data_IF_777840409233
#
_entry.id   IF_777840409233
#
_cell.length_a   1.000
_cell.length_b   1.000
_cell.length_c   1.000
_cell.angle_alpha   90.00
_cell.angle_beta   90.00
_cell.angle_gamma   90.00
#
_symmetry.space_group_name_H-M   'P 1'
#
loop_
_entity.id
_entity.type
_entity.pdbx_description
1 polymer ?
#
# COMPACT_ATOMS: atom_id res chain seq x y z
N UNK A 1 51.77 -4.53 -15.35
CA UNK A 1 50.95 -3.63 -14.64
C UNK A 1 49.82 -3.75 -13.85
N UNK A 2 50.42 -3.60 -12.71
CA UNK A 2 49.61 -4.03 -11.61
C UNK A 2 48.71 -2.62 -11.43
N UNK A 3 47.64 -2.78 -11.29
CA UNK A 3 46.39 -1.97 -11.34
C UNK A 3 46.57 -1.21 -9.85
N UNK A 4 47.02 -0.08 -9.32
CA UNK A 4 47.47 0.22 -8.15
C UNK A 4 46.23 0.12 -7.18
N UNK A 5 46.29 -0.30 -5.55
CA UNK A 5 45.69 -0.23 -4.80
C UNK A 5 44.34 0.87 -5.22
N UNK A 6 44.77 1.95 -5.40
CA UNK A 6 43.51 3.08 -6.07
C UNK A 6 42.70 2.88 -6.73
N UNK A 7 43.50 2.32 -8.09
CA UNK A 7 42.47 2.56 -9.28
C UNK A 7 41.66 0.92 -8.66
N UNK A 8 41.71 0.05 -8.10
CA UNK A 8 40.79 -0.81 -7.24
C UNK A 8 39.83 0.08 -5.97
N UNK A 9 40.03 0.97 -5.65
CA UNK A 9 39.10 1.54 -4.69
C UNK A 9 38.31 2.62 -5.97
N UNK A 10 38.81 2.77 -6.57
CA UNK A 10 38.08 3.97 -7.05
C UNK A 10 36.68 3.07 -8.39
N UNK A 11 37.28 1.98 -8.37
CA UNK A 11 36.25 0.52 -8.97
C UNK A 11 35.11 0.29 -8.39
N UNK A 12 36.02 -0.25 -7.05
CA UNK A 12 34.68 -0.71 -6.10
C UNK A 12 33.49 0.77 -5.73
N UNK A 13 34.00 1.92 -5.71
CA UNK A 13 33.48 3.39 -5.11
C UNK A 13 32.38 3.26 -6.23
N UNK A 14 32.64 3.05 -7.87
CA UNK A 14 31.87 3.09 -8.95
C UNK A 14 30.51 2.17 -8.81
N UNK A 15 31.06 1.45 -8.34
CA UNK A 15 29.85 -0.33 -8.12
C UNK A 15 29.31 -0.39 -7.13
N UNK A 16 29.77 0.50 -5.88
CA UNK A 16 28.92 0.80 -4.85
C UNK A 16 27.82 2.02 -5.19
N UNK A 17 28.21 3.39 -5.58
CA UNK A 17 26.97 3.88 -6.45
C UNK A 17 26.15 3.30 -7.14
N UNK A 18 26.74 2.44 -7.82
CA UNK A 18 25.55 1.71 -8.91
C UNK A 18 24.51 0.98 -8.12
N UNK A 19 24.82 0.35 -6.81
CA UNK A 19 23.89 -0.68 -6.03
C UNK A 19 22.96 0.46 -5.21
N UNK A 20 23.99 1.38 -4.82
CA UNK A 20 22.95 2.42 -4.01
C UNK A 20 21.72 2.89 -4.61
N UNK A 21 21.84 3.30 -5.74
CA UNK A 21 20.85 3.37 -6.75
C UNK A 21 20.16 2.45 -7.57
N UNK A 22 20.36 0.96 -7.39
CA UNK A 22 19.57 -0.11 -7.62
C UNK A 22 18.42 -0.48 -6.34
N UNK A 23 19.00 -0.22 -4.85
CA UNK A 23 17.95 -0.20 -3.74
C UNK A 23 17.47 0.69 -3.83
N UNK A 24 17.71 2.12 -4.14
CA UNK A 24 16.47 3.26 -4.06
C UNK A 24 15.56 3.10 -5.38
N UNK A 25 16.21 2.12 -6.05
CA UNK A 25 15.11 1.91 -7.80
C UNK A 25 14.08 1.04 -7.00
N UNK A 26 14.46 -0.52 -6.23
CA UNK A 26 14.09 -1.36 -5.35
C UNK A 26 12.74 -0.91 -4.71
N UNK A 27 13.24 0.22 -3.37
CA UNK A 27 12.55 0.62 -2.84
C UNK A 27 11.46 1.34 -3.65
N UNK A 28 11.36 2.16 -4.32
CA UNK A 28 11.02 2.67 -5.32
C UNK A 28 9.63 2.03 -5.53
N UNK A 29 10.02 1.31 -6.24
CA UNK A 29 9.09 -0.17 -7.19
C UNK A 29 8.31 -0.82 -6.16
N UNK A 30 8.49 -0.97 -5.39
CA UNK A 30 8.08 -1.34 -4.07
C UNK A 30 6.88 -0.30 -3.18
N UNK A 31 6.89 0.53 -3.07
CA UNK A 31 6.77 1.46 -2.44
C UNK A 31 5.12 2.29 -3.74
N UNK A 32 5.87 2.12 -5.03
CA UNK A 32 4.70 2.65 -5.89
C UNK A 32 3.86 1.56 -5.97
N UNK A 33 4.60 0.11 -6.06
CA UNK A 33 3.17 -0.64 -6.18
C UNK A 33 2.20 -0.63 -5.30
N UNK A 34 2.78 -0.72 -3.28
CA UNK A 34 1.66 -0.25 -3.08
C UNK A 34 0.33 0.67 -2.75
N UNK A 35 1.18 1.75 -3.16
CA UNK A 35 0.70 2.96 -3.65
C UNK A 35 -1.03 2.52 -4.37
N UNK A 36 0.04 2.15 -5.37
CA UNK A 36 -1.24 1.78 -6.51
C UNK A 36 -2.47 1.33 -5.73
N UNK A 37 -2.04 0.07 -5.53
CA UNK A 37 -2.59 -1.14 -4.71
C UNK A 37 -3.77 -0.04 -3.79
N UNK A 38 -3.11 0.65 -3.15
CA UNK A 38 -3.85 1.26 -2.32
C UNK A 38 -5.10 2.24 -2.77
N UNK A 39 -4.60 2.94 -4.02
CA UNK A 39 -5.68 3.84 -4.48
C UNK A 39 -6.82 3.04 -5.65
N UNK A 40 -6.51 2.17 -6.37
CA UNK A 40 -7.18 0.86 -6.87
C UNK A 40 -8.37 0.30 -5.71
N UNK A 41 -7.79 0.11 -4.30
CA UNK A 41 -8.74 -0.08 -3.11
C UNK A 41 -9.43 0.86 -2.98
N UNK A 42 -9.15 1.92 -2.77
CA UNK A 42 -9.81 3.37 -2.55
C UNK A 42 -11.00 3.35 -3.66
N UNK A 43 -10.52 2.96 -4.93
CA UNK A 43 -11.57 3.67 -6.46
C UNK A 43 -12.38 1.95 -6.07
N UNK A 44 -12.54 1.09 -5.67
CA UNK A 44 -13.56 0.02 -5.85
C UNK A 44 -14.92 0.11 -4.67
N UNK A 45 -14.48 0.58 -3.55
CA UNK A 45 -15.31 0.77 -2.29
C UNK A 45 -16.63 1.07 -2.81
N UNK A 46 -17.49 2.21 -3.72
CA UNK A 46 -18.11 2.65 -4.20
C UNK A 46 -18.96 1.47 -4.52
N UNK A 47 -18.14 0.36 -5.72
CA UNK A 47 -18.74 -0.84 -6.49
C UNK A 47 -19.05 -1.26 -5.16
N UNK A 48 -18.65 -2.04 -4.19
CA UNK A 48 -18.65 -2.67 -3.23
C UNK A 48 -19.91 -2.54 -2.40
N UNK A 49 -20.12 -0.80 -2.01
CA UNK A 49 -21.56 -0.41 -1.72
C UNK A 49 -22.56 -0.88 -2.50
N UNK A 50 -22.75 -0.45 -3.44
CA UNK A 50 -23.33 -1.03 -4.06
C UNK A 50 -23.98 -2.94 -4.48
N UNK A 51 -22.55 -3.47 -4.95
CA UNK A 51 -23.02 -4.80 -4.63
C UNK A 51 -23.44 -5.42 -3.51
N UNK A 52 -23.12 -5.03 -2.47
CA UNK A 52 -23.76 -5.12 -1.00
C UNK A 52 -24.77 -4.93 -0.77
N UNK A 53 -25.45 -3.92 -1.52
CA UNK A 53 -26.79 -2.99 -1.37
C UNK A 53 -27.94 -4.18 -1.81
N UNK A 54 -27.14 -4.50 -3.24
CA UNK A 54 -28.19 -5.19 -3.99
C UNK A 54 -28.30 -6.72 -3.44
N UNK A 55 -26.94 -7.39 -2.43
CA UNK A 55 -26.96 -8.89 -1.97
C UNK A 55 -27.63 -8.88 -0.86
N UNK A 56 -27.34 -7.68 -0.08
CA UNK A 56 -27.98 -8.13 1.87
C UNK A 56 -29.61 -7.39 1.25
N UNK A 57 -29.77 -6.55 0.36
CA UNK A 57 -31.51 -6.26 0.39
C UNK A 57 -31.65 -4.74 1.18
N UNK A 58 -32.28 -5.52 2.43
CA UNK A 58 -32.43 -4.14 3.91
C UNK A 58 -31.49 -4.37 4.89
N UNK A 59 -31.18 -5.65 4.88
CA UNK A 59 -29.47 -6.04 6.04
C UNK A 59 -28.76 -5.08 6.45
N UNK A 60 -28.33 -4.35 7.44
CA UNK A 60 -27.56 -3.19 8.03
C UNK A 60 -26.09 -4.08 7.87
N UNK A 61 -25.11 -3.48 6.68
CA UNK A 61 -23.76 -3.97 6.49
C UNK A 61 -22.93 -4.18 7.58
N UNK A 62 -22.02 -4.60 8.01
CA UNK A 62 -20.70 -5.05 9.00
C UNK A 62 -20.90 -3.29 9.38
N UNK A 63 -20.38 -3.30 10.62
CA UNK A 63 -19.56 -2.27 11.31
C UNK A 63 -18.34 -1.48 10.30
N UNK A 64 -17.53 -2.99 10.36
CA UNK A 64 -16.10 -2.20 9.73
C UNK A 64 -16.27 -2.41 8.46
N UNK A 65 -17.63 -2.36 7.22
CA UNK A 65 -17.37 -2.51 5.85
C UNK A 65 -17.87 -1.28 5.96
N UNK A 66 -18.84 -0.63 6.73
CA UNK A 66 -19.06 0.79 6.70
C UNK A 66 -18.14 1.83 7.17
N UNK A 67 -17.64 1.43 8.10
CA UNK A 67 -16.52 2.53 8.67
C UNK A 67 -15.38 2.53 7.32
N UNK A 68 -15.35 1.04 6.67
CA UNK A 68 -14.26 1.15 5.73
C UNK A 68 -14.94 1.74 4.05
N UNK A 69 -16.09 2.13 4.05
CA UNK A 69 -16.83 2.97 3.14
C UNK A 69 -16.86 4.20 3.14
N UNK A 70 -17.55 4.65 4.57
CA UNK A 70 -17.23 6.32 4.93
C UNK A 70 -16.08 6.30 4.80
N UNK A 71 -14.52 5.98 5.25
CA UNK A 71 -13.42 6.69 5.26
C UNK A 71 -13.28 6.80 4.02
N UNK A 72 -13.48 5.53 3.04
CA UNK A 72 -13.19 5.82 1.38
C UNK A 72 -13.82 6.86 0.42
N UNK A 73 -15.11 7.20 1.10
CA UNK A 73 -16.15 8.31 0.49
C UNK A 73 -15.40 9.45 1.07
N UNK A 74 -14.64 9.75 2.20
CA UNK A 74 -13.91 11.11 2.19
C UNK A 74 -13.36 11.07 1.39
N UNK A 75 -12.60 10.78 0.81
CA UNK A 75 -11.39 10.70 -0.23
C UNK A 75 -9.83 10.98 0.71
N UNK A 76 -10.40 10.91 1.88
CA UNK A 76 -9.19 11.29 3.09
C UNK A 76 -8.18 9.77 3.07
N UNK A 77 -8.31 8.56 2.64
CA UNK A 77 -8.06 7.49 2.45
C UNK A 77 -7.02 7.34 1.28
N UNK A 78 -7.57 7.81 0.37
CA UNK A 78 -7.43 7.76 -0.79
C UNK A 78 -6.29 9.05 -1.11
N UNK A 79 -6.51 10.03 -0.19
CA UNK A 79 -5.24 10.88 -0.54
C UNK A 79 -4.00 10.99 0.47
N UNK A 80 -3.99 10.61 1.47
CA UNK A 80 -3.41 9.80 2.50
C UNK A 80 -2.56 8.37 1.84
N UNK A 81 -3.08 7.40 1.04
CA UNK A 81 -2.19 6.51 0.56
C UNK A 81 -1.74 6.77 -1.03
N UNK A 82 -2.06 8.24 -1.39
CA UNK A 82 -1.33 8.80 -2.55
C UNK A 82 0.04 10.21 -1.97
N UNK A 83 -0.66 10.88 -1.19
CA UNK A 83 0.53 11.75 -0.99
C UNK A 83 1.49 11.27 0.69
N UNK A 84 1.30 10.23 1.52
CA UNK A 84 2.39 9.89 2.23
C UNK A 84 3.66 8.92 1.58
N UNK A 85 3.11 8.30 0.37
CA UNK A 85 4.16 7.62 -0.32
C UNK A 85 4.80 8.35 -1.19
N UNK A 86 4.27 9.35 -1.93
CA UNK A 86 4.63 10.46 -2.76
C UNK A 86 5.80 11.33 -2.02
N UNK A 87 5.07 11.69 -0.53
CA UNK A 87 6.36 12.40 0.24
C UNK A 87 7.74 11.57 0.75
N UNK A 88 7.14 10.21 0.69
CA UNK A 88 8.31 9.44 1.39
C UNK A 88 9.18 9.20 -0.30
N UNK A 89 8.74 9.00 -1.31
CA UNK A 89 9.47 8.78 -2.27
C UNK A 89 10.51 10.08 -2.73
N UNK A 90 10.09 11.70 -2.54
CA UNK A 90 10.96 12.78 -2.95
C UNK A 90 11.50 12.95 -1.64
N UNK A 91 11.33 12.58 -0.32
CA UNK A 91 12.02 12.75 0.65
C UNK A 91 13.84 11.69 0.03
N UNK A 92 13.68 10.70 -0.20
CA UNK A 92 14.57 9.30 -0.25
C UNK A 92 15.34 9.43 -1.30
N UNK A 93 14.40 10.63 -2.74
CA UNK A 93 15.41 11.30 -3.71
C UNK A 93 16.42 12.12 -2.91
N UNK A 94 15.91 13.16 -2.43
CA UNK A 94 16.92 13.77 -2.04
C UNK A 94 17.48 13.83 -0.98
N UNK A 95 17.13 12.75 0.09
CA UNK A 95 18.09 12.26 0.91
C UNK A 95 18.58 11.28 1.25
N UNK A 96 18.99 10.30 -0.12
CA UNK A 96 19.19 8.72 0.12
C UNK A 96 20.21 8.04 0.82
N UNK A 97 21.08 8.87 1.59
CA UNK A 97 22.49 8.51 2.66
C UNK A 97 22.11 8.91 3.99
N UNK A 98 20.83 9.15 4.23
CA UNK A 98 20.28 9.43 6.11
C UNK A 98 18.94 8.61 6.16
N UNK A 99 19.77 7.85 7.69
CA UNK A 99 19.36 6.38 7.96
C UNK A 99 17.35 6.37 8.28
N UNK A 100 16.88 7.91 8.54
CA UNK A 100 15.91 8.26 8.54
C UNK A 100 14.93 8.18 8.06
N UNK A 101 15.47 8.47 6.11
CA UNK A 101 14.96 8.02 4.88
C UNK A 101 14.52 6.51 4.77
N UNK A 102 14.91 5.82 5.10
CA UNK A 102 14.74 4.46 5.31
C UNK A 102 14.00 4.21 6.10
N UNK A 103 13.90 4.81 7.28
CA UNK A 103 13.14 4.72 8.44
C UNK A 103 11.79 5.00 7.82
N UNK A 104 11.32 5.88 7.29
CA UNK A 104 10.36 6.60 6.83
C UNK A 104 9.74 5.98 5.65
N UNK A 105 10.89 5.25 4.81
CA UNK A 105 10.48 4.20 3.60
C UNK A 105 9.44 3.36 4.29
N UNK A 106 10.35 2.42 5.44
CA UNK A 106 9.89 1.33 5.85
C UNK A 106 8.18 1.38 6.42
N UNK A 107 8.23 2.38 7.78
CA UNK A 107 7.28 2.99 7.84
C UNK A 107 6.00 3.35 7.31
N UNK A 108 6.08 3.78 6.03
CA UNK A 108 5.41 4.24 4.86
C UNK A 108 4.81 2.70 4.45
N UNK A 109 5.77 1.68 3.98
CA UNK A 109 5.37 0.68 3.26
C UNK A 109 4.51 -0.04 4.64
N UNK A 110 5.49 -0.46 5.68
CA UNK A 110 4.17 -1.11 6.93
C UNK A 110 2.64 -0.34 6.91
N UNK A 111 2.49 1.19 7.19
CA UNK A 111 1.05 1.58 6.52
C UNK A 111 0.25 1.35 5.49
N UNK A 112 0.99 1.38 4.86
CA UNK A 112 0.18 0.50 3.12
C UNK A 112 -0.32 -0.42 3.49
N UNK A 113 0.59 -1.28 3.88
CA UNK A 113 0.36 -2.98 4.04
C UNK A 113 -0.93 -3.29 5.38
N UNK A 114 -1.15 -2.25 6.50
CA UNK A 114 -1.70 -2.31 7.07
C UNK A 114 -2.85 -1.56 6.77
N UNK A 115 -2.96 -0.56 5.71
CA UNK A 115 -4.38 -0.29 5.05
C UNK A 115 -5.11 -1.26 4.53
N UNK A 116 -4.19 -1.57 3.17
CA UNK A 116 -4.50 -2.49 2.04
C UNK A 116 -5.00 -4.25 3.23
N UNK A 117 -4.57 -4.59 4.29
CA UNK A 117 -5.30 -5.46 4.84
C UNK A 117 -6.86 -5.17 5.83
N UNK A 118 -6.59 -4.09 6.09
CA UNK A 118 -7.88 -3.61 6.74
C UNK A 118 -8.83 -3.64 5.51
N UNK A 119 -8.46 -3.16 4.60
CA UNK A 119 -9.64 -3.01 3.29
C UNK A 119 -10.27 -4.39 2.54
N UNK A 120 -8.67 -5.21 2.85
CA UNK A 120 -9.07 -6.38 2.34
C UNK A 120 -9.89 -7.27 3.09
N UNK A 121 -9.80 -7.26 4.81
CA UNK A 121 -10.59 -7.58 6.03
C UNK A 121 -12.06 -7.03 5.81
N UNK A 122 -12.20 -5.63 4.98
CA UNK A 122 -13.42 -5.39 5.39
C UNK A 122 -14.39 -5.64 4.08
N UNK A 123 -14.01 -5.95 3.03
CA UNK A 123 -14.38 -6.54 1.91
C UNK A 123 -14.58 -8.38 2.44
N UNK A 124 -13.75 -9.04 2.91
CA UNK A 124 -14.38 -10.33 3.25
C UNK A 124 -15.35 -10.89 3.98
N UNK A 125 -15.30 -10.11 5.09
CA UNK A 125 -16.17 -10.04 6.14
C UNK A 125 -18.33 -10.40 5.63
N UNK A 126 -18.42 -9.51 4.65
CA UNK A 126 -19.68 -9.15 4.07
C UNK A 126 -19.81 -10.30 3.50
N UNK A 127 -19.11 -10.78 2.51
CA UNK A 127 -18.98 -12.15 2.20
C UNK A 127 -19.11 -13.34 2.97
N UNK A 128 -18.47 -13.78 3.71
CA UNK A 128 -18.99 -14.99 4.86
C UNK A 128 -20.53 -14.60 5.49
N UNK A 129 -20.88 -13.41 5.76
CA UNK A 129 -22.71 -13.44 6.04
C UNK A 129 -22.88 -13.49 4.83
N UNK A 130 -22.90 -13.53 3.60
CA UNK A 130 -23.65 -13.86 2.70
C UNK A 130 -24.13 -15.20 2.85
N UNK A 131 -22.92 -15.90 2.43
CA UNK A 131 -22.75 -17.46 2.14
C UNK A 131 -23.06 -17.93 3.87
N UNK A 132 -22.99 -17.32 5.00
CA UNK A 132 -23.89 -17.96 6.10
C UNK A 132 -25.51 -17.91 5.95
N UNK A 133 -25.92 -16.50 5.40
CA UNK A 133 -27.36 -16.36 5.41
C UNK A 133 -27.97 -17.63 4.05
N UNK A 134 -27.34 -17.75 2.78
CA UNK A 134 -27.38 -18.15 1.76
C UNK A 134 -27.94 -19.84 2.69
N UNK A 135 -27.16 -20.41 3.47
CA UNK A 135 -26.85 -21.55 4.25
C UNK A 135 -28.35 -21.66 4.92
N UNK A 136 -28.42 -20.79 5.95
CA UNK A 136 -29.73 -21.23 6.75
C UNK A 136 -30.55 -20.97 6.12
N UNK A 137 -30.66 -20.00 4.96
CA UNK A 137 -32.38 -20.02 4.00
C UNK A 137 -32.64 -20.76 3.21
N UNK A 138 -31.92 -22.34 3.49
CA UNK A 138 -32.03 -23.30 2.31
C UNK A 138 -32.48 -24.41 2.99
N UNK A 139 -33.17 -24.55 4.24
CA UNK A 139 -33.97 -25.60 5.27
C UNK A 139 -35.28 -24.98 5.21
#
# INVERSE_FOLDING_TARGET
MSDGPEEKIAELRTQVARLEWVVIGMALSVLGFFSILALISTGLIPRFENIFAEMLGSQPLPMITRWCISAGRSGLIGGVAFLVPLGTAIYLILKPRVLASWITVFLTILFLIFMSTVVYWSLWLPFFEIVRGLQEGSD
#
